data_IF_171276823113
#
_entry.id   IF_171276823113
#
_cell.length_a   1.000
_cell.length_b   1.000
_cell.length_c   1.000
_cell.angle_alpha   90.00
_cell.angle_beta   90.00
_cell.angle_gamma   90.00
#
_symmetry.space_group_name_H-M   'P 1'
#
loop_
_entity.id
_entity.type
_entity.pdbx_description
1 polymer ?
#
# COMPACT_ATOMS: atom_id res chain seq x y z
N UNK A 1 6.15 -16.55 -24.93
CA UNK A 1 7.28 -15.38 -24.19
C UNK A 1 6.22 -14.44 -23.02
N UNK A 2 6.18 -14.53 -22.19
CA UNK A 2 5.23 -13.93 -20.82
C UNK A 2 5.44 -12.49 -20.79
N UNK A 3 3.77 -11.83 -21.50
CA UNK A 3 4.11 -10.63 -21.17
C UNK A 3 2.30 -10.37 -20.37
N UNK A 4 2.18 -11.02 -19.91
CA UNK A 4 0.65 -11.15 -19.47
C UNK A 4 0.70 -10.98 -17.45
N UNK A 5 1.85 -11.08 -17.26
CA UNK A 5 2.03 -11.23 -15.37
C UNK A 5 2.06 -9.34 -14.92
N UNK A 6 2.33 -8.65 -15.55
CA UNK A 6 2.78 -7.24 -14.97
C UNK A 6 1.51 -6.04 -15.26
N UNK A 7 0.10 -7.23 -15.26
CA UNK A 7 -0.99 -5.05 -15.69
C UNK A 7 -1.49 -5.44 -14.17
N UNK A 8 -1.19 -5.85 -13.30
CA UNK A 8 -2.33 -4.87 -12.35
C UNK A 8 -1.51 -4.10 -11.78
N UNK A 9 -2.02 -2.70 -12.10
CA UNK A 9 -1.88 -1.63 -12.19
C UNK A 9 -0.40 -0.65 -11.06
N UNK A 10 0.29 -0.09 -12.65
CA UNK A 10 1.33 0.52 -12.67
C UNK A 10 0.45 2.35 -12.58
N UNK A 11 0.56 2.72 -11.66
CA UNK A 11 0.37 3.91 -11.20
C UNK A 11 1.21 4.68 -11.92
N UNK A 12 0.50 5.98 -12.80
CA UNK A 12 1.35 6.65 -13.52
C UNK A 12 1.95 7.51 -12.41
N UNK A 13 3.20 8.11 -13.06
CA UNK A 13 4.02 9.38 -11.73
C UNK A 13 3.35 10.31 -11.07
N UNK A 14 2.02 10.95 -12.21
CA UNK A 14 1.41 11.83 -11.57
C UNK A 14 0.53 11.25 -10.47
N UNK A 15 -0.31 10.36 -10.89
CA UNK A 15 -1.43 9.32 -9.81
C UNK A 15 -0.25 9.47 -8.75
N UNK A 16 1.09 9.20 -9.08
CA UNK A 16 1.50 8.25 -7.53
C UNK A 16 1.46 9.33 -7.15
N UNK A 17 2.34 10.60 -7.37
CA UNK A 17 2.35 11.94 -6.71
C UNK A 17 1.44 12.32 -6.08
N UNK A 18 -0.05 12.48 -6.25
CA UNK A 18 -0.91 13.12 -5.95
C UNK A 18 -1.65 12.01 -4.88
N UNK A 19 -1.58 10.68 -4.79
CA UNK A 19 -1.72 9.95 -4.08
C UNK A 19 -0.63 9.45 -2.65
N UNK A 20 0.56 10.03 -2.92
CA UNK A 20 1.83 10.12 -1.70
C UNK A 20 1.58 11.34 -1.32
N UNK A 21 0.70 12.86 -1.59
CA UNK A 21 0.20 14.05 -1.34
C UNK A 21 -1.00 13.45 -0.17
N UNK A 22 -1.87 12.86 -0.87
CA UNK A 22 -2.96 12.73 0.23
C UNK A 22 -2.40 11.73 0.97
N UNK A 23 -2.01 10.71 1.08
CA UNK A 23 -1.38 9.45 2.02
C UNK A 23 -0.96 10.59 2.97
N UNK A 24 0.03 11.57 3.00
CA UNK A 24 1.04 12.69 3.94
C UNK A 24 -0.10 13.19 5.16
N UNK A 25 -1.35 12.98 4.65
CA UNK A 25 -2.24 14.11 5.81
C UNK A 25 -3.31 12.90 6.28
N UNK A 26 -2.84 11.65 5.98
CA UNK A 26 -3.49 10.17 6.68
C UNK A 26 -2.90 10.29 8.52
N UNK A 27 -3.38 9.45 9.13
CA UNK A 27 -2.67 8.86 10.54
C UNK A 27 -2.35 7.64 10.18
N UNK A 28 -0.98 7.55 10.38
CA UNK A 28 -0.94 5.71 10.44
C UNK A 28 -2.04 4.78 11.51
N UNK A 29 -2.32 4.01 10.48
CA UNK A 29 -2.92 2.76 10.71
C UNK A 29 -2.48 1.34 10.80
N UNK A 30 -1.27 1.23 10.46
CA UNK A 30 -0.45 -0.29 10.56
C UNK A 30 1.03 0.19 11.03
N UNK A 31 1.76 -0.49 12.02
CA UNK A 31 2.37 0.18 12.98
C UNK A 31 3.65 -1.36 12.85
N UNK A 32 4.74 -1.04 12.34
CA UNK A 32 5.67 -2.06 12.57
C UNK A 32 6.39 -1.96 13.56
N UNK A 33 6.66 -3.15 14.02
CA UNK A 33 7.33 -3.53 15.03
C UNK A 33 9.15 -3.37 15.38
N UNK A 34 9.75 -4.38 15.99
CA UNK A 34 10.90 -3.89 15.76
C UNK A 34 11.57 -5.32 15.48
N UNK A 35 10.80 -6.14 15.15
CA UNK A 35 10.95 -7.59 14.51
C UNK A 35 10.43 -7.28 13.08
N UNK A 36 9.91 -6.28 12.65
CA UNK A 36 10.04 -6.02 11.40
C UNK A 36 8.74 -6.01 10.53
N UNK A 37 8.81 -6.24 9.30
CA UNK A 37 7.57 -6.76 8.73
C UNK A 37 7.48 -8.76 8.89
N UNK A 38 6.45 -8.84 9.50
CA UNK A 38 6.07 -10.22 9.73
C UNK A 38 4.74 -10.82 8.86
N UNK A 39 4.05 -11.92 8.93
CA UNK A 39 2.92 -12.50 8.16
C UNK A 39 2.11 -11.82 8.87
N UNK A 40 1.82 -11.93 10.11
CA UNK A 40 0.59 -11.32 11.10
C UNK A 40 0.62 -9.23 10.65
N UNK A 41 2.31 -8.77 10.07
CA UNK A 41 1.59 -7.80 9.36
C UNK A 41 1.37 -7.62 8.22
N UNK A 42 1.71 -8.26 7.53
CA UNK A 42 1.14 -8.53 6.07
C UNK A 42 -0.08 -8.71 6.21
N UNK A 43 -0.93 -9.61 6.69
CA UNK A 43 -2.20 -9.45 6.86
C UNK A 43 -3.06 -8.65 7.56
N UNK A 44 -2.71 -7.83 8.08
CA UNK A 44 -3.07 -6.81 8.74
C UNK A 44 -3.18 -5.71 7.59
N UNK A 45 -2.07 -5.38 7.14
CA UNK A 45 -2.25 -4.16 5.98
C UNK A 45 -2.84 -4.63 5.02
N UNK A 46 -2.86 -5.79 4.63
CA UNK A 46 -4.15 -6.33 3.33
C UNK A 46 -5.80 -5.85 3.97
N UNK A 47 -6.40 -5.99 4.69
CA UNK A 47 -7.05 -6.16 5.70
C UNK A 47 -7.79 -4.47 6.01
N UNK A 48 -6.76 -3.74 5.84
CA UNK A 48 -6.57 -2.33 6.10
C UNK A 48 -6.80 -1.89 4.51
N UNK A 49 -5.98 -2.04 3.95
CA UNK A 49 -6.15 -1.38 2.34
C UNK A 49 -7.35 -1.83 2.13
N UNK A 50 -7.65 -3.19 2.04
CA UNK A 50 -9.33 -3.49 1.51
C UNK A 50 -10.57 -3.20 1.67
N UNK A 51 -10.14 -2.30 3.03
CA UNK A 51 -11.29 -1.29 4.14
C UNK A 51 -10.89 0.38 3.03
N UNK A 52 -9.94 0.72 2.69
CA UNK A 52 -9.49 2.14 2.82
C UNK A 52 -9.09 2.16 1.74
N UNK A 53 -8.95 1.75 0.67
CA UNK A 53 -8.08 1.77 -0.57
C UNK A 53 -6.84 2.76 -0.67
N UNK A 54 -6.45 3.59 0.13
CA UNK A 54 -5.18 4.31 0.79
C UNK A 54 -4.41 3.76 2.01
N UNK A 55 -3.22 3.82 2.40
CA UNK A 55 -2.42 3.78 3.74
C UNK A 55 -1.96 4.11 4.03
N UNK A 56 -1.34 4.75 5.18
CA UNK A 56 -0.31 5.48 5.43
C UNK A 56 0.90 4.41 6.57
#
# INVERSE_FOLDING_TARGET
KNKLIGVMLLLSSKARSYLRMMGNELEPVVYIGREGVSEAIISQADGVLETRELVK
#
